data_IF_517905284248
#
_entry.id   IF_517905284248
#
_cell.length_a   1.000
_cell.length_b   1.000
_cell.length_c   1.000
_cell.angle_alpha   90.00
_cell.angle_beta   90.00
_cell.angle_gamma   90.00
#
_symmetry.space_group_name_H-M   'P 1'
#
loop_
_entity.id
_entity.type
_entity.pdbx_description
1 polymer ?
#
# COMPACT_ATOMS: atom_id res chain seq x y z
N UNK A 1 -13.84 7.85 -1.07
CA UNK A 1 -13.49 8.80 -0.37
C UNK A 1 -12.38 8.61 0.60
N UNK A 2 -11.41 7.60 0.13
CA UNK A 2 -10.78 6.46 1.48
C UNK A 2 -9.43 7.76 1.62
N UNK A 3 -9.31 7.57 2.86
CA UNK A 3 -8.13 8.73 3.35
C UNK A 3 -7.13 7.17 4.56
N UNK A 4 -7.71 6.56 4.78
CA UNK A 4 -6.63 5.36 5.73
C UNK A 4 -7.55 4.20 5.50
N UNK A 5 -6.43 2.78 4.95
CA UNK A 5 -6.55 1.83 4.62
C UNK A 5 -5.80 0.75 5.83
N UNK A 6 -6.38 -0.45 6.76
CA UNK A 6 -5.69 -1.37 7.03
C UNK A 6 -6.02 -2.60 6.48
N UNK A 7 -4.91 -3.26 6.54
CA UNK A 7 -4.59 -4.24 5.62
C UNK A 7 -3.98 -5.74 5.84
N UNK A 8 -3.53 -5.34 7.27
CA UNK A 8 -2.79 -6.17 7.79
C UNK A 8 -2.87 -7.40 8.23
N UNK A 9 -2.29 -8.54 7.99
CA UNK A 9 -2.32 -9.72 8.41
C UNK A 9 -3.41 -10.62 7.42
N UNK A 10 -3.23 -10.09 6.06
CA UNK A 10 -4.32 -10.42 5.10
C UNK A 10 -3.44 -11.95 4.22
N UNK A 11 -3.69 -11.93 3.12
CA UNK A 11 -2.90 -12.97 1.85
C UNK A 11 -2.55 -11.74 0.49
N UNK A 12 -2.21 -10.72 0.42
CA UNK A 12 -2.47 -9.85 -0.25
C UNK A 12 -1.02 -9.70 -0.71
N UNK A 13 -0.78 -9.80 -2.21
CA UNK A 13 0.75 -9.75 -3.25
C UNK A 13 0.56 -8.77 -4.56
N UNK A 14 -0.38 -8.12 -4.14
CA UNK A 14 -0.53 -6.81 -5.09
C UNK A 14 -1.04 -5.76 -4.86
N UNK A 15 -0.55 -4.84 -5.04
CA UNK A 15 -1.01 -3.25 -4.47
C UNK A 15 -1.28 -2.66 -5.21
N UNK A 16 -0.90 -2.91 -6.89
CA UNK A 16 -1.32 -1.66 -7.53
C UNK A 16 -2.68 -1.11 -8.10
N UNK A 17 -4.15 -1.48 -7.37
CA UNK A 17 -4.83 -0.17 -7.16
C UNK A 17 -4.52 0.63 -6.49
N UNK A 18 -3.76 0.45 -5.25
CA UNK A 18 -3.44 1.70 -4.21
C UNK A 18 -2.84 3.14 -4.52
N UNK A 19 -2.23 2.57 -5.97
CA UNK A 19 -1.60 4.10 -6.75
C UNK A 19 -2.18 5.21 -7.07
N UNK A 20 -3.36 4.23 -7.70
CA UNK A 20 -4.10 5.16 -8.04
C UNK A 20 -5.50 6.16 -6.67
N UNK A 21 -5.33 5.98 -5.78
CA UNK A 21 -5.99 6.10 -4.15
C UNK A 21 -6.09 7.64 -4.14
N UNK A 22 -6.07 8.70 -4.92
CA UNK A 22 -5.25 10.22 -4.62
C UNK A 22 -5.94 10.44 -3.35
N UNK A 23 -6.64 10.12 -2.56
CA UNK A 23 -7.27 11.12 -1.33
C UNK A 23 -6.43 9.60 0.22
N UNK A 24 -5.65 8.76 -0.34
CA UNK A 24 -5.05 8.09 0.64
C UNK A 24 -3.98 8.61 1.58
N UNK A 25 -4.15 9.16 2.59
CA UNK A 25 -2.87 9.38 3.23
C UNK A 25 -2.52 8.45 4.55
N UNK A 26 -2.77 6.91 4.35
CA UNK A 26 -2.19 5.60 5.52
C UNK A 26 -2.66 4.42 4.87
N UNK A 27 -1.78 3.54 4.53
CA UNK A 27 -2.19 2.47 4.65
C UNK A 27 -1.22 1.43 5.13
N UNK A 28 -1.60 -0.03 6.17
CA UNK A 28 -0.82 -0.75 6.67
C UNK A 28 -1.32 -2.16 6.10
N UNK A 29 0.22 -2.99 5.89
CA UNK A 29 0.34 -3.84 4.95
C UNK A 29 1.06 -4.56 5.96
N UNK A 30 1.22 -5.33 7.09
CA UNK A 30 2.10 -5.90 8.16
C UNK A 30 1.53 -7.37 7.48
N UNK A 31 2.24 -8.10 7.41
CA UNK A 31 1.96 -9.73 7.61
C UNK A 31 1.55 -9.90 6.40
N UNK A 32 1.90 -9.28 5.13
CA UNK A 32 1.16 -9.92 3.73
C UNK A 32 1.85 -10.17 2.95
N UNK A 33 1.77 -11.38 2.22
CA UNK A 33 2.85 -11.88 1.06
C UNK A 33 2.75 -11.11 -0.06
N UNK A 34 3.61 -9.35 0.22
CA UNK A 34 3.71 -9.38 -0.79
C UNK A 34 4.53 -9.10 -1.72
N UNK A 35 4.15 -9.33 -3.16
CA UNK A 35 5.30 -9.86 -4.76
C UNK A 35 6.56 -8.70 -4.25
N UNK A 36 7.59 -9.25 -5.15
CA UNK A 36 8.85 -8.17 -5.40
C UNK A 36 7.77 -6.71 -6.45
N UNK A 37 7.22 -6.91 -6.54
CA UNK A 37 6.38 -5.86 -7.53
C UNK A 37 5.96 -5.00 -6.53
N UNK A 38 5.31 -5.93 -5.99
CA UNK A 38 4.29 -4.43 -4.81
C UNK A 38 5.48 -3.86 -3.91
N UNK A 39 6.90 -4.44 -3.17
CA UNK A 39 8.19 -3.72 -2.69
C UNK A 39 8.47 -3.14 -3.53
N UNK A 40 9.08 -3.43 -4.47
CA UNK A 40 10.11 -2.70 -5.45
C UNK A 40 9.32 -1.52 -6.58
N UNK A 41 8.56 -1.47 -6.40
CA UNK A 41 7.52 -0.70 -7.38
C UNK A 41 6.42 0.08 -7.14
N UNK A 42 5.58 -0.48 -5.95
CA UNK A 42 4.22 0.07 -6.09
C UNK A 42 4.10 0.76 -4.92
N UNK A 43 4.91 -0.01 -3.91
CA UNK A 43 5.06 1.12 -2.19
C UNK A 43 6.04 2.41 -2.74
N UNK A 44 6.94 2.28 -3.52
CA UNK A 44 7.25 3.80 -3.41
C UNK A 44 6.88 4.54 -4.11
N UNK A 45 5.88 4.04 -4.96
CA UNK A 45 5.23 5.34 -5.52
C UNK A 45 3.91 5.67 -4.76
N UNK A 46 3.60 4.85 -4.14
CA UNK A 46 2.52 5.40 -2.91
C UNK A 46 3.49 6.22 -1.56
N UNK A 47 4.63 5.82 -1.27
CA UNK A 47 4.96 6.95 -0.61
C UNK A 47 5.62 7.66 -0.99
N UNK A 48 6.02 7.90 -2.30
CA UNK A 48 5.94 8.98 -3.19
C UNK A 48 4.94 10.06 -3.29
N UNK A 49 3.88 10.01 -3.10
CA UNK A 49 2.75 10.81 -3.39
C UNK A 49 2.17 11.07 -1.51
N UNK A 50 3.16 10.83 -0.56
CA UNK A 50 2.85 11.06 0.93
C UNK A 50 2.17 10.47 1.62
N UNK A 51 1.89 9.26 1.04
CA UNK A 51 1.17 8.34 1.97
C UNK A 51 2.19 7.23 3.05
N UNK A 52 1.59 7.31 4.35
CA UNK A 52 2.51 6.89 4.95
C UNK A 52 2.24 5.13 4.94
N UNK A 53 2.94 4.22 4.83
CA UNK A 53 3.03 2.91 4.55
C UNK A 53 3.94 2.35 5.30
N UNK A 54 2.87 1.91 6.46
CA UNK A 54 3.36 0.34 7.43
C UNK A 54 3.12 -0.71 6.85
N UNK A 55 4.80 -1.83 7.20
CA UNK A 55 4.99 -2.40 6.74
C UNK A 55 5.30 -3.80 7.25
#
# INVERSE_FOLDING_TARGET
>A
NLSELYLDMNQISDISPLVSLTNLTKVTLALNPLSSTAVNVHIPQVEQRGVEVLR
#
